data_IF_008547551373
#
_entry.id   IF_008547551373
#
_cell.length_a   1.000
_cell.length_b   1.000
_cell.length_c   1.000
_cell.angle_alpha   90.00
_cell.angle_beta   90.00
_cell.angle_gamma   90.00
#
_symmetry.space_group_name_H-M   'P 1'
#
loop_
_entity.id
_entity.type
_entity.pdbx_description
1 polymer ?
#
# COMPACT_ATOMS: atom_id res chain seq x y z
N UNK A 1 -2.24 15.57 -1.61
CA UNK A 1 -3.74 16.16 -3.06
C UNK A 1 -3.04 14.78 -3.47
N UNK A 2 -4.36 14.23 -4.01
CA UNK A 2 -4.74 13.51 -5.30
C UNK A 2 -5.96 13.62 -4.79
N UNK A 3 -6.90 13.86 -5.91
CA UNK A 3 -8.52 13.54 -6.06
C UNK A 3 -8.90 13.81 -7.16
N UNK A 4 -9.41 12.82 -8.14
CA UNK A 4 -9.94 12.28 -9.22
C UNK A 4 -11.00 11.84 -9.29
N UNK A 5 -11.84 12.61 -8.23
CA UNK A 5 -13.40 12.60 -7.49
C UNK A 5 -13.32 11.42 -6.23
N UNK A 6 -12.63 11.21 -5.91
CA UNK A 6 -12.38 10.08 -4.59
C UNK A 6 -12.38 10.71 -3.50
N UNK A 7 -12.82 10.68 -2.19
CA UNK A 7 -12.71 10.84 -1.10
C UNK A 7 -11.55 10.61 0.04
N UNK A 8 -11.22 9.32 -0.13
CA UNK A 8 -10.46 8.52 0.48
C UNK A 8 -8.75 8.54 0.07
N UNK A 9 -8.80 8.44 -1.46
CA UNK A 9 -7.20 8.47 -2.34
C UNK A 9 -6.58 9.77 -1.64
N UNK A 10 -5.38 9.22 -0.74
CA UNK A 10 -4.39 10.64 -0.36
C UNK A 10 -3.91 10.29 0.45
N UNK A 11 -3.30 12.54 0.95
CA UNK A 11 -2.34 12.15 2.08
C UNK A 11 -3.86 12.40 3.26
N UNK A 12 -4.48 10.78 3.97
CA UNK A 12 -5.61 11.06 4.58
C UNK A 12 -6.63 11.25 3.62
N UNK A 13 -7.67 11.31 4.16
CA UNK A 13 -9.16 11.59 3.40
C UNK A 13 -9.90 12.84 3.78
N UNK A 14 -10.54 13.10 3.28
CA UNK A 14 -12.08 14.12 2.99
C UNK A 14 -12.75 13.59 3.20
N UNK A 15 -13.48 12.57 3.60
CA UNK A 15 -14.45 12.08 3.77
C UNK A 15 -15.58 12.32 4.72
N UNK A 16 -16.82 12.91 4.99
CA UNK A 16 -17.38 12.95 6.15
C UNK A 16 -17.83 11.97 7.12
N UNK A 17 -17.70 10.45 6.56
CA UNK A 17 -17.79 9.08 7.50
C UNK A 17 -17.19 8.03 6.70
N UNK A 18 -17.50 6.99 7.38
CA UNK A 18 -17.14 5.77 6.30
C UNK A 18 -17.86 5.65 5.08
N UNK A 19 -19.06 5.96 4.78
CA UNK A 19 -19.67 5.83 3.32
C UNK A 19 -19.93 6.85 2.64
N UNK A 20 -18.82 8.07 3.13
CA UNK A 20 -18.87 9.15 2.22
C UNK A 20 -18.12 8.88 1.19
N UNK A 21 -18.45 8.52 -0.04
CA UNK A 21 -17.34 8.17 -0.98
C UNK A 21 -17.69 9.48 -2.31
N UNK A 22 -16.45 9.67 -3.38
CA UNK A 22 -16.15 10.25 -4.29
C UNK A 22 -17.36 9.43 -5.26
N UNK A 23 -17.00 10.58 -6.57
CA UNK A 23 -17.91 9.91 -7.62
C UNK A 23 -16.73 9.03 -8.53
N UNK A 24 -15.85 8.68 -8.41
CA UNK A 24 -14.91 7.04 -8.58
C UNK A 24 -14.88 5.94 -7.94
N UNK A 25 -16.24 5.68 -7.10
CA UNK A 25 -16.50 4.79 -6.80
C UNK A 25 -15.44 3.68 -6.17
N UNK A 26 -15.37 2.97 -7.10
CA UNK A 26 -14.62 1.45 -6.98
C UNK A 26 -13.28 1.69 -6.85
N UNK A 27 -12.75 3.01 -7.40
CA UNK A 27 -11.42 3.29 -6.66
C UNK A 27 -11.10 3.58 -5.38
N UNK A 28 -12.02 4.65 -4.70
CA UNK A 28 -12.60 5.69 -3.44
C UNK A 28 -12.67 4.32 -2.50
N UNK A 29 -13.18 3.30 -2.97
CA UNK A 29 -13.71 1.69 -1.84
C UNK A 29 -12.21 1.49 -2.01
N UNK A 30 -11.23 0.93 -2.75
CA UNK A 30 -10.09 0.38 -2.71
C UNK A 30 -9.00 1.91 -1.61
N UNK A 31 -9.10 3.02 -1.79
CA UNK A 31 -8.58 3.89 -0.77
C UNK A 31 -9.32 3.84 0.38
N UNK A 32 -10.29 3.88 0.93
CA UNK A 32 -10.83 3.79 2.13
C UNK A 32 -10.44 2.88 2.73
N UNK A 33 -10.26 1.30 2.33
CA UNK A 33 -10.35 0.08 2.80
C UNK A 33 -8.55 0.05 3.41
N UNK A 34 -7.93 0.82 2.09
CA UNK A 34 -6.70 0.88 2.48
C UNK A 34 -5.87 2.30 3.77
N UNK A 35 -6.86 3.22 3.95
CA UNK A 35 -6.98 4.33 4.79
C UNK A 35 -7.12 3.54 6.28
N UNK A 36 -8.41 2.56 6.39
CA UNK A 36 -8.47 2.16 7.28
C UNK A 36 -7.21 0.63 7.74
N UNK A 37 -6.48 0.48 7.31
CA UNK A 37 -5.41 -0.73 7.42
C UNK A 37 -5.26 -0.34 8.75
N UNK A 38 -5.39 -1.53 9.66
CA UNK A 38 -5.43 -2.00 11.34
C UNK A 38 -3.23 -1.35 11.74
N UNK A 39 -2.99 -2.06 10.72
CA UNK A 39 -1.29 -1.74 10.54
C UNK A 39 -0.30 -0.68 10.10
N UNK A 40 -0.02 0.06 10.49
CA UNK A 40 0.19 1.39 10.27
C UNK A 40 1.24 1.78 10.81
N UNK A 41 2.60 2.26 10.44
CA UNK A 41 3.62 3.36 10.80
C UNK A 41 3.17 4.48 10.30
N UNK A 42 2.61 5.42 11.02
CA UNK A 42 2.51 6.90 10.81
C UNK A 42 3.80 7.69 10.39
N UNK A 43 3.83 8.58 9.47
CA UNK A 43 4.90 9.52 9.24
C UNK A 43 5.68 9.97 10.07
N UNK A 44 6.82 9.56 10.18
CA UNK A 44 8.12 9.96 11.37
C UNK A 44 7.85 9.37 13.02
N UNK A 45 7.17 8.50 12.95
CA UNK A 45 6.30 7.02 14.23
C UNK A 45 7.63 6.09 13.63
N UNK A 46 7.86 5.43 14.86
CA UNK A 46 8.36 4.08 15.09
C UNK A 46 7.49 3.29 15.71
N UNK A 47 7.40 1.91 14.64
CA UNK A 47 6.46 0.87 15.58
C UNK A 47 7.55 -0.37 14.98
N UNK A 48 7.12 -1.10 16.04
CA UNK A 48 7.84 -2.91 15.82
C UNK A 48 10.12 -2.55 15.56
N UNK A 49 10.16 -1.59 16.02
CA UNK A 49 11.78 -1.14 15.64
C UNK A 49 12.07 -0.80 14.24
N UNK A 50 11.12 -0.43 13.60
CA UNK A 50 10.86 -0.07 12.30
C UNK A 50 10.42 2.01 12.34
N UNK A 51 11.87 2.48 11.89
CA UNK A 51 11.08 3.76 11.96
C UNK A 51 10.99 4.33 10.54
N UNK A 52 9.45 5.04 10.19
CA UNK A 52 9.07 5.11 9.06
C UNK A 52 9.55 6.70 8.68
N UNK A 53 10.89 6.93 8.09
CA UNK A 53 11.80 8.48 7.73
C UNK A 53 10.35 9.50 6.89
N UNK A 54 9.51 8.83 6.41
CA UNK A 54 8.54 9.40 5.19
C UNK A 54 7.83 10.23 6.15
N UNK A 55 6.91 11.27 5.02
CA UNK A 55 5.93 12.28 6.37
C UNK A 55 4.76 11.61 5.57
N UNK A 56 4.33 10.56 5.36
CA UNK A 56 3.51 10.02 4.78
C UNK A 56 3.32 8.58 5.19
N UNK A 57 1.93 8.11 5.22
CA UNK A 57 1.94 6.31 6.05
C UNK A 57 2.24 5.92 5.63
N UNK A 58 3.36 4.68 6.17
CA UNK A 58 3.40 3.32 5.55
C UNK A 58 2.74 1.76 6.50
N UNK A 59 1.97 1.01 5.26
CA UNK A 59 1.01 -0.15 5.97
C UNK A 59 1.78 -1.52 5.63
N UNK A 60 0.87 -2.22 5.90
CA UNK A 60 1.60 -3.58 6.46
C UNK A 60 1.51 -4.23 5.00
N UNK A 61 2.86 -4.85 4.13
CA UNK A 61 2.26 -5.20 3.24
C UNK A 61 1.57 -6.38 3.25
N UNK A 62 0.39 -6.61 3.52
CA UNK A 62 -1.03 -7.25 3.46
C UNK A 62 -1.78 -6.34 2.93
N UNK A 63 -2.01 -5.14 3.69
CA UNK A 63 -2.25 -3.94 2.98
C UNK A 63 -2.01 -3.17 1.82
N UNK A 64 -1.22 -3.14 2.01
CA UNK A 64 -0.58 -3.14 -0.08
C UNK A 64 -1.29 -3.90 -0.97
N UNK A 65 -0.81 -5.06 -0.74
CA UNK A 65 -1.27 -6.19 -1.74
C UNK A 65 -2.34 -6.21 -2.08
N UNK A 66 -3.22 -6.17 -0.58
CA UNK A 66 -4.68 -5.83 -1.19
C UNK A 66 -5.53 -4.37 -2.16
N UNK A 67 -4.59 -3.59 -1.57
CA UNK A 67 -4.48 -2.41 -2.16
C UNK A 67 -4.33 -2.44 -3.97
N UNK A 68 -3.38 -2.87 -3.78
CA UNK A 68 -3.14 -3.62 -5.54
C UNK A 68 -3.69 -4.14 -5.93
N UNK A 69 -4.67 -5.21 -5.59
CA UNK A 69 -5.43 -6.61 -5.93
C UNK A 69 -7.03 -5.41 -5.97
N UNK A 70 -7.49 -4.63 -5.56
CA UNK A 70 -8.49 -3.83 -5.57
C UNK A 70 -8.60 -3.28 -6.34
N UNK A 71 -7.61 -2.37 -6.90
CA UNK A 71 -7.30 -1.04 -7.97
C UNK A 71 -7.17 -2.19 -9.24
N UNK A 72 -7.02 -2.96 -9.39
CA UNK A 72 -6.41 -3.75 -10.40
C UNK A 72 -7.76 -4.42 -10.66
N UNK A 73 -8.65 -5.04 -9.88
CA UNK A 73 -9.99 -5.32 -9.70
C UNK A 73 -11.27 -4.42 -10.36
N UNK A 74 -10.89 -3.05 -10.02
CA UNK A 74 -11.96 -1.99 -10.27
C UNK A 74 -11.63 -1.72 -11.94
N UNK A 75 -9.94 -1.88 -12.15
CA UNK A 75 -10.28 -1.39 -13.84
C UNK A 75 -10.68 -0.28 -14.51
N UNK A 76 -11.16 0.34 -13.32
CA UNK A 76 -11.42 2.18 -13.80
C UNK A 76 -10.07 2.68 -14.45
N UNK A 77 -10.44 4.42 -14.87
CA UNK A 77 -9.25 5.18 -15.24
C UNK A 77 -8.34 5.98 -13.93
N UNK A 78 -9.43 5.99 -12.93
CA UNK A 78 -8.92 6.50 -11.69
C UNK A 78 -8.12 5.61 -10.99
N UNK A 79 -8.86 4.43 -10.73
CA UNK A 79 -8.09 3.09 -10.24
C UNK A 79 -6.72 2.98 -10.66
N UNK A 80 -6.78 2.61 -12.30
CA UNK A 80 -5.34 2.43 -12.72
C UNK A 80 -4.42 3.52 -12.62
N UNK A 81 -4.91 5.12 -12.32
CA UNK A 81 -4.45 6.44 -12.17
C UNK A 81 -3.13 6.68 -10.67
N UNK A 82 -4.02 5.79 -10.23
CA UNK A 82 -4.09 5.92 -8.60
C UNK A 82 -2.85 4.53 -8.25
N UNK A 83 -3.48 3.54 -8.84
CA UNK A 83 -2.31 2.57 -8.62
C UNK A 83 -0.97 2.95 -9.59
N UNK A 84 -0.68 3.66 -10.66
CA UNK A 84 0.19 3.63 -10.80
C UNK A 84 1.10 4.99 -10.46
N UNK A 85 0.63 5.48 -9.54
CA UNK A 85 1.09 6.74 -8.91
C UNK A 85 2.32 6.14 -7.49
N UNK A 86 1.04 5.19 -6.85
CA UNK A 86 1.29 4.72 -5.88
C UNK A 86 2.42 3.51 -5.03
N UNK A 87 2.59 2.79 -6.78
CA UNK A 87 3.27 1.48 -6.83
C UNK A 87 4.28 1.66 -7.87
N UNK A 88 4.38 2.97 -8.71
CA UNK A 88 5.31 2.81 -9.97
C UNK A 88 6.03 4.45 -9.82
N UNK A 89 5.23 5.27 -9.49
CA UNK A 89 6.00 6.72 -8.96
C UNK A 89 6.66 7.15 -7.61
N UNK A 90 5.91 7.03 -6.92
CA UNK A 90 6.30 6.96 -5.28
C UNK A 90 6.97 5.42 -4.87
N UNK A 91 6.93 4.97 -5.62
CA UNK A 91 7.80 3.44 -5.44
C UNK A 91 7.68 3.42 -3.23
N UNK A 92 6.83 3.26 -3.29
CA UNK A 92 6.14 3.24 -1.52
C UNK A 92 6.46 1.92 -1.29
N UNK A 93 6.95 2.03 0.14
CA UNK A 93 7.43 0.92 0.76
C UNK A 93 6.67 0.22 2.02
N UNK A 94 5.88 -1.43 1.98
CA UNK A 94 5.92 -1.47 3.27
C UNK A 94 6.13 -2.31 4.41
N UNK A 95 5.46 -2.62 5.07
CA UNK A 95 6.50 -3.52 6.30
C UNK A 95 5.85 -5.44 6.55
N UNK A 96 6.74 -5.88 6.99
CA UNK A 96 5.70 -7.77 7.46
C UNK A 96 6.75 -8.03 8.04
N UNK A 97 6.58 -9.53 9.08
CA UNK A 97 7.24 -10.36 9.88
C UNK A 97 7.78 -10.90 8.67
N UNK A 98 9.33 -11.11 8.58
CA UNK A 98 9.65 -11.96 7.37
C UNK A 98 11.01 -12.52 7.84
N UNK A 99 11.45 -13.36 7.37
CA UNK A 99 12.87 -14.05 7.94
C UNK A 99 14.21 -12.99 6.94
N UNK A 100 15.70 -12.55 7.80
CA UNK A 100 16.26 -12.62 6.70
C UNK A 100 16.55 -13.06 5.67
N UNK A 101 16.86 -12.74 4.94
CA UNK A 101 17.91 -13.17 3.80
C UNK A 101 19.07 -13.40 4.31
N UNK A 102 19.60 -14.65 5.22
CA UNK A 102 20.69 -14.68 5.60
C UNK A 102 21.36 -15.81 4.94
N UNK A 103 22.42 -16.00 3.83
CA UNK A 103 23.05 -17.44 3.37
C UNK A 103 23.60 -18.61 4.26
N UNK A 104 23.51 -18.43 5.77
CA UNK A 104 23.90 -18.95 6.66
C UNK A 104 23.15 -19.52 7.81
N UNK A 105 22.04 -19.32 8.42
CA UNK A 105 21.13 -19.58 9.38
C UNK A 105 20.45 -19.04 9.83
N UNK A 106 19.70 -19.54 10.56
CA UNK A 106 17.89 -19.14 11.12
C UNK A 106 18.47 -17.81 12.05
N UNK A 107 17.64 -17.00 12.51
CA UNK A 107 17.30 -15.60 12.82
C UNK A 107 16.34 -15.22 12.93
N UNK A 108 16.11 -14.70 14.08
CA UNK A 108 14.47 -14.62 14.62
C UNK A 108 13.13 -14.24 13.28
N UNK A 109 12.12 -14.69 13.26
CA UNK A 109 11.29 -13.68 12.58
C UNK A 109 11.29 -12.44 13.21
N UNK A 110 11.66 -11.30 12.25
CA UNK A 110 11.18 -9.48 12.80
C UNK A 110 10.44 -8.95 11.66
N UNK A 111 10.45 -7.88 11.85
CA UNK A 111 9.57 -7.09 11.40
C UNK A 111 10.84 -6.75 10.08
N UNK A 112 10.21 -6.31 8.75
CA UNK A 112 11.36 -5.55 7.35
C UNK A 112 10.47 -4.83 6.89
N UNK A 113 11.06 -3.90 6.78
CA UNK A 113 10.90 -3.20 5.64
C UNK A 113 10.89 -3.39 4.09
N UNK A 114 9.96 -3.71 3.33
CA UNK A 114 9.91 -4.23 2.14
C UNK A 114 9.57 -3.29 0.93
N UNK A 115 9.95 -3.26 -0.26
CA UNK A 115 9.36 -2.92 -1.44
C UNK A 115 8.09 -3.60 -1.72
N UNK A 116 6.93 -2.66 -1.68
CA UNK A 116 5.70 -2.64 -2.40
C UNK A 116 5.83 -3.58 -2.93
N UNK A 117 4.88 -4.71 -3.71
CA UNK A 117 4.70 -6.29 -4.46
C UNK A 117 6.05 -5.24 -5.94
N UNK A 118 6.83 -5.70 -6.36
CA UNK A 118 7.75 -6.18 -7.26
C UNK A 118 6.70 -6.59 -8.69
N UNK A 119 6.50 -5.68 -9.37
CA UNK A 119 5.26 -6.35 -10.68
C UNK A 119 5.82 -7.49 -10.90
N UNK A 120 4.87 -8.31 -11.18
CA UNK A 120 4.57 -9.43 -11.31
C UNK A 120 5.66 -9.97 -12.22
N UNK A 121 7.28 -9.86 -12.84
CA UNK A 121 7.57 -10.96 -13.43
C UNK A 121 7.49 -11.78 -13.63
N UNK A 122 5.74 -11.79 -14.30
CA UNK A 122 5.53 -13.50 -15.15
C UNK A 122 6.91 -13.47 -15.71
N UNK A 123 7.86 -13.95 -15.71
CA UNK A 123 8.76 -14.70 -16.76
C UNK A 123 8.41 -15.94 -16.07
N UNK A 124 7.52 -16.57 -16.96
CA UNK A 124 7.41 -17.55 -17.97
C UNK A 124 8.77 -17.67 -18.68
N UNK A 125 9.78 -17.83 -17.99
CA UNK A 125 11.03 -18.57 -18.68
C UNK A 125 11.23 -20.31 -18.46
N UNK A 126 9.99 -20.75 -18.72
CA UNK A 126 10.40 -22.55 -19.55
C UNK A 126 9.12 -23.04 -20.25
N UNK A 127 9.36 -23.43 -21.02
CA UNK A 127 8.71 -23.55 -22.65
C UNK A 127 8.18 -22.76 -23.40
#
# INVERSE_FOLDING_TARGET
MMNLCTKWCGAGNIADGYEDLGTEIEADMCCRDHDNCPEVIPGGETRHNLTNTVFYSRLSCHCDNTFHRCLKSADTRAANIIGNIYFNALQTKCYRKDYPILKYGLTRNAWHIRTTQKPNNNTNGLT
#
